data_IF_050521051659
#
_entry.id   IF_050521051659
#
_cell.length_a   1.000
_cell.length_b   1.000
_cell.length_c   1.000
_cell.angle_alpha   90.00
_cell.angle_beta   90.00
_cell.angle_gamma   90.00
#
_symmetry.space_group_name_H-M   'P 1'
#
loop_
_entity.id
_entity.type
_entity.pdbx_description
1 polymer ?
#
# COMPACT_ATOMS: atom_id res chain seq x y z
N UNK A 1 4.35 -5.31 5.84
CA UNK A 1 3.11 -5.34 6.33
C UNK A 1 2.43 -3.34 6.35
N UNK A 2 3.22 -2.23 6.35
CA UNK A 2 3.37 -0.74 7.03
C UNK A 2 3.15 -0.58 5.26
N UNK A 3 3.83 -1.48 4.34
CA UNK A 3 3.27 -0.86 2.75
C UNK A 3 2.21 -0.97 2.54
N UNK A 4 1.50 -2.05 2.81
CA UNK A 4 0.19 -2.84 2.63
C UNK A 4 -0.82 -1.58 3.03
N UNK A 5 -0.53 -1.22 4.49
CA UNK A 5 -1.45 -0.26 5.13
C UNK A 5 -1.41 1.05 4.35
N UNK A 6 -0.22 1.27 3.94
CA UNK A 6 -0.21 2.99 3.45
C UNK A 6 -0.70 2.65 1.87
N UNK A 7 -0.82 1.78 0.85
CA UNK A 7 -1.17 1.56 -0.03
C UNK A 7 -2.82 1.02 0.17
N UNK A 8 -3.23 0.65 1.06
CA UNK A 8 -4.88 0.48 1.15
C UNK A 8 -5.59 1.72 1.30
N UNK A 9 -4.85 2.86 1.97
CA UNK A 9 -5.38 4.54 2.28
C UNK A 9 -5.27 4.84 0.77
N UNK A 10 -4.12 4.56 0.18
CA UNK A 10 -3.93 5.32 -0.56
C UNK A 10 -4.75 5.29 -2.21
N UNK A 11 -5.24 3.88 -1.86
CA UNK A 11 -5.97 3.27 -3.21
C UNK A 11 -7.57 3.47 -2.98
N UNK A 12 -7.97 3.92 -1.41
CA UNK A 12 -9.39 4.16 -1.28
C UNK A 12 -9.66 5.39 -1.62
N UNK A 13 -11.03 5.37 -1.79
CA UNK A 13 -11.24 6.81 -1.99
C UNK A 13 -11.30 7.67 -0.96
N UNK A 14 -11.90 9.13 -1.03
CA UNK A 14 -11.72 10.02 0.39
C UNK A 14 -10.25 10.57 -0.03
N UNK A 15 -9.99 11.62 1.29
CA UNK A 15 -9.16 12.30 1.34
C UNK A 15 -7.87 11.14 2.08
N UNK A 16 -6.69 10.96 1.57
CA UNK A 16 -5.26 10.14 2.29
C UNK A 16 -4.64 10.93 3.07
N UNK A 17 -4.79 10.28 4.54
CA UNK A 17 -4.61 10.78 5.71
C UNK A 17 -3.41 9.74 6.20
N UNK A 18 -2.13 10.39 6.47
CA UNK A 18 -1.18 9.38 6.88
C UNK A 18 -0.47 10.05 7.49
N UNK A 19 0.35 9.24 8.93
CA UNK A 19 0.79 10.09 10.46
C UNK A 19 2.31 10.00 9.93
N UNK A 20 3.22 11.53 10.02
CA UNK A 20 4.11 11.73 9.67
C UNK A 20 5.19 10.81 10.01
N UNK A 21 5.85 10.54 8.91
CA UNK A 21 7.21 9.19 9.03
C UNK A 21 6.74 7.74 8.91
N UNK A 22 5.08 7.80 8.65
CA UNK A 22 4.84 6.40 7.98
C UNK A 22 5.69 5.66 7.02
N UNK A 23 6.15 6.84 5.80
CA UNK A 23 6.94 6.74 4.70
C UNK A 23 8.71 6.02 5.16
N UNK A 24 9.34 6.71 6.21
CA UNK A 24 10.29 6.31 6.81
C UNK A 24 10.58 4.84 7.93
N UNK A 25 9.07 4.38 8.09
CA UNK A 25 9.43 3.20 9.17
C UNK A 25 9.25 4.31 10.74
N UNK A 26 8.67 5.50 10.45
CA UNK A 26 8.99 6.19 11.80
C UNK A 26 8.58 5.00 13.44
N UNK A 27 8.89 4.97 14.15
CA UNK A 27 8.90 4.27 15.11
C UNK A 27 9.15 5.17 16.83
N UNK A 28 7.84 4.95 17.77
CA UNK A 28 8.22 6.06 19.16
C UNK A 28 8.69 4.88 20.19
N UNK A 29 9.43 4.14 19.91
CA UNK A 29 9.97 3.09 20.83
C UNK A 29 9.26 2.47 21.62
N UNK A 30 8.04 1.50 21.28
CA UNK A 30 6.77 1.39 21.02
C UNK A 30 5.98 2.11 22.69
N UNK A 31 6.14 3.34 22.80
CA UNK A 31 5.05 4.01 23.39
C UNK A 31 3.77 4.22 23.25
N UNK A 32 2.67 3.90 23.73
CA UNK A 32 1.10 3.53 23.92
C UNK A 32 0.57 5.00 23.33
N UNK A 33 1.59 6.32 23.75
CA UNK A 33 0.73 7.20 24.05
C UNK A 33 2.30 8.49 23.86
N UNK A 34 2.41 8.52 23.08
CA UNK A 34 3.82 9.78 22.67
C UNK A 34 3.15 10.82 22.62
N UNK A 35 1.55 11.37 22.99
CA UNK A 35 1.58 12.59 22.69
C UNK A 35 2.21 14.15 23.80
N UNK A 36 2.71 13.27 25.19
CA UNK A 36 3.35 14.22 25.84
C UNK A 36 4.65 13.19 26.32
N UNK A 37 5.36 12.61 25.39
CA UNK A 37 6.55 11.96 25.90
C UNK A 37 7.69 13.12 25.02
N UNK A 38 7.87 14.07 25.12
CA UNK A 38 8.63 14.96 24.49
C UNK A 38 9.03 14.53 22.92
N UNK A 39 10.53 15.33 22.89
CA UNK A 39 11.19 15.36 21.51
C UNK A 39 12.19 13.82 21.21
N UNK A 40 12.07 13.23 21.99
CA UNK A 40 13.20 12.27 21.74
C UNK A 40 12.24 11.17 21.42
N UNK A 41 11.13 10.74 21.54
CA UNK A 41 10.47 9.90 21.05
C UNK A 41 9.36 10.34 19.84
N UNK A 42 9.61 11.78 19.61
CA UNK A 42 8.25 12.61 18.49
C UNK A 42 9.50 12.69 17.68
N UNK A 43 10.34 12.84 17.66
CA UNK A 43 11.25 13.13 16.58
C UNK A 43 10.92 11.95 14.99
N UNK A 44 11.55 12.93 14.29
CA UNK A 44 11.92 12.02 12.55
C UNK A 44 13.04 12.69 12.25
N UNK A 45 13.57 11.31 11.75
CA UNK A 45 15.03 11.17 11.41
C UNK A 45 14.68 11.20 9.59
N UNK A 46 15.67 12.71 9.09
CA UNK A 46 15.70 13.01 7.43
C UNK A 46 16.79 12.15 7.62
N UNK A 47 17.54 11.91 7.77
CA UNK A 47 18.88 10.94 7.00
C UNK A 47 18.23 10.00 6.55
N UNK A 48 17.23 9.20 6.95
CA UNK A 48 16.96 7.96 6.56
C UNK A 48 17.54 6.85 7.28
N UNK A 49 18.69 6.96 8.53
CA UNK A 49 19.47 5.83 8.96
C UNK A 49 18.82 5.22 10.42
N UNK A 50 18.09 6.30 11.11
CA UNK A 50 17.25 6.04 11.77
C UNK A 50 16.11 5.44 12.20
N UNK A 51 14.78 4.99 12.38
CA UNK A 51 13.64 5.56 12.63
C UNK A 51 13.00 5.73 14.24
N UNK A 52 14.09 5.62 14.85
CA UNK A 52 13.53 5.76 16.32
C UNK A 52 13.19 4.60 17.02
N UNK A 53 13.47 3.56 16.38
CA UNK A 53 13.12 2.26 17.22
C UNK A 53 14.44 2.12 18.33
N UNK A 54 13.89 1.34 19.13
CA UNK A 54 14.61 1.34 20.86
C UNK A 54 15.36 2.63 20.89
N UNK A 55 14.84 3.55 20.69
CA UNK A 55 15.62 5.18 21.29
C UNK A 55 15.51 4.87 22.70
N UNK A 56 15.09 3.88 23.94
CA UNK A 56 14.71 3.91 25.24
C UNK A 56 13.54 3.20 25.43
N UNK A 57 13.38 3.02 26.65
CA UNK A 57 11.78 2.44 27.17
C UNK A 57 11.27 3.51 27.50
N UNK A 58 10.03 3.27 26.88
CA UNK A 58 8.69 4.56 26.80
C UNK A 58 8.37 5.04 28.01
N UNK A 59 8.01 6.44 28.26
CA UNK A 59 7.96 7.14 29.74
C UNK A 59 6.88 6.47 30.89
N UNK A 60 7.56 6.13 32.02
CA UNK A 60 7.00 4.87 33.06
C UNK A 60 4.89 5.67 33.55
N UNK A 61 5.02 6.45 33.10
CA UNK A 61 3.49 6.76 33.97
C UNK A 61 2.57 5.76 33.00
N UNK A 62 2.94 6.05 31.67
CA UNK A 62 1.84 5.13 30.52
C UNK A 62 2.42 3.72 30.71
N UNK A 63 3.78 3.37 30.63
CA UNK A 63 4.24 2.21 29.78
C UNK A 63 4.48 1.22 30.89
N UNK A 64 4.89 2.15 31.86
CA UNK A 64 5.61 1.00 33.21
C UNK A 64 5.69 -0.47 33.43
N UNK A 65 4.09 -0.59 33.39
CA UNK A 65 3.83 -2.11 33.69
C UNK A 65 4.09 -2.80 32.53
N UNK A 66 3.96 -2.31 31.69
CA UNK A 66 4.57 -3.23 29.73
C UNK A 66 6.05 -3.04 30.06
N UNK A 67 6.75 -2.49 31.13
CA UNK A 67 8.05 -2.83 30.39
C UNK A 67 9.14 -4.24 30.56
N UNK A 68 8.45 -4.80 31.00
CA UNK A 68 8.86 -6.50 31.34
C UNK A 68 8.73 -6.86 29.70
N UNK A 69 7.98 -6.82 29.39
CA UNK A 69 7.53 -6.92 27.45
C UNK A 69 7.66 -6.31 26.72
N UNK A 70 8.12 -4.74 27.27
CA UNK A 70 8.71 -3.84 26.07
C UNK A 70 10.28 -4.26 26.00
N UNK A 71 10.84 -4.44 27.42
CA UNK A 71 12.96 -4.18 27.32
C UNK A 71 12.85 -5.48 26.41
N UNK A 72 12.35 -6.87 26.73
CA UNK A 72 13.19 -7.68 25.44
C UNK A 72 12.78 -7.04 23.51
N UNK A 73 11.65 -6.77 23.57
CA UNK A 73 11.06 -6.69 22.18
C UNK A 73 12.56 -5.15 21.80
N UNK A 74 12.67 -4.21 22.57
CA UNK A 74 13.15 -3.25 21.94
C UNK A 74 15.01 -3.67 21.88
N UNK A 75 15.34 -4.78 22.54
CA UNK A 75 16.80 -5.14 22.43
C UNK A 75 16.80 -6.52 21.29
N UNK A 76 15.47 -7.01 20.61
CA UNK A 76 15.64 -8.33 19.59
C UNK A 76 15.71 -7.52 18.25
N UNK A 77 17.12 -8.00 18.18
CA UNK A 77 18.30 -7.94 16.65
C UNK A 77 17.15 -7.70 15.83
N UNK A 78 16.01 -8.45 15.61
CA UNK A 78 15.52 -9.09 14.31
C UNK A 78 14.20 -8.47 13.95
N UNK A 79 13.62 -7.15 14.93
CA UNK A 79 12.68 -6.40 14.76
C UNK A 79 13.45 -5.17 14.14
N UNK A 80 14.37 -4.47 14.30
CA UNK A 80 14.82 -2.98 14.30
C UNK A 80 15.02 -2.77 12.64
N UNK A 81 14.47 -2.14 11.85
CA UNK A 81 14.82 -2.14 10.12
C UNK A 81 15.93 -1.25 10.10
N UNK A 82 16.36 -2.03 9.40
CA UNK A 82 17.57 -1.39 8.40
C UNK A 82 17.49 -0.50 7.58
N UNK A 83 18.94 0.34 7.38
CA UNK A 83 18.67 1.81 6.52
C UNK A 83 18.07 1.07 5.43
N UNK A 84 18.54 0.49 4.77
CA UNK A 84 17.74 -0.08 3.56
C UNK A 84 16.34 -0.61 3.65
N UNK A 85 15.80 -1.19 4.81
CA UNK A 85 14.91 -1.44 4.79
C UNK A 85 13.72 0.18 4.61
N UNK A 86 14.60 0.97 5.60
CA UNK A 86 13.85 2.83 5.66
C UNK A 86 13.96 3.19 4.61
N UNK A 87 14.92 3.27 3.53
CA UNK A 87 15.00 3.19 1.99
C UNK A 87 13.92 2.92 0.77
N UNK A 88 13.86 1.51 1.10
CA UNK A 88 12.94 0.84 0.29
C UNK A 88 11.12 1.47 0.72
N UNK A 89 10.89 1.46 2.03
CA UNK A 89 9.80 2.21 2.51
C UNK A 89 9.64 3.81 1.97
N UNK A 90 10.13 4.23 2.03
CA UNK A 90 10.32 5.31 0.98
C UNK A 90 9.89 5.53 -0.30
N UNK A 91 11.10 4.74 -0.86
CA UNK A 91 11.01 4.69 -2.41
C UNK A 91 9.60 3.77 -2.34
N UNK A 92 9.17 2.95 -2.17
CA UNK A 92 7.89 2.30 -2.30
C UNK A 92 6.59 3.12 -2.07
N UNK A 93 6.56 4.18 -0.91
CA UNK A 93 5.49 4.87 -0.78
C UNK A 93 5.82 5.94 -1.77
N UNK A 94 6.52 6.93 -2.40
CA UNK A 94 6.63 7.57 -3.37
C UNK A 94 5.69 7.02 -4.16
N UNK A 95 6.34 5.78 -4.77
CA UNK A 95 5.37 4.89 -5.88
C UNK A 95 3.85 4.95 -6.15
N UNK A 96 3.48 4.54 -4.39
CA UNK A 96 1.95 4.09 -3.90
C UNK A 96 1.22 5.87 -4.56
N UNK A 97 2.23 7.16 -3.71
CA UNK A 97 1.62 8.04 -4.07
C UNK A 97 1.62 9.05 -5.30
N UNK A 98 2.11 8.09 -6.57
CA UNK A 98 2.76 8.47 -7.88
C UNK A 98 1.77 7.71 -8.32
N UNK A 99 1.45 6.37 -8.36
CA UNK A 99 -0.07 5.88 -8.43
C UNK A 99 -1.27 6.38 -8.36
N UNK A 100 -1.56 7.02 -7.40
CA UNK A 100 -2.51 7.88 -6.34
C UNK A 100 -3.14 9.01 -7.26
N UNK A 101 -1.92 9.52 -7.30
CA UNK A 101 -1.57 10.88 -8.81
C UNK A 101 -1.97 10.65 -10.21
N UNK A 102 -1.46 9.55 -10.48
CA UNK A 102 -1.74 9.30 -12.04
C UNK A 102 -3.18 9.72 -12.48
N UNK A 103 -4.42 9.17 -11.79
CA UNK A 103 -5.74 9.17 -11.56
C UNK A 103 -6.46 9.55 -11.12
N UNK A 104 -7.67 10.95 -11.24
CA UNK A 104 -8.53 10.89 -10.44
C UNK A 104 -9.76 9.81 -10.03
N UNK A 105 -9.57 8.59 -10.64
CA UNK A 105 -10.33 7.55 -10.15
C UNK A 105 -9.99 6.95 -8.36
N UNK A 106 -9.07 7.58 -8.37
CA UNK A 106 -8.48 7.24 -6.91
C UNK A 106 -9.27 8.24 -6.02
N UNK A 107 -9.75 9.53 -5.95
CA UNK A 107 -9.99 10.43 -5.50
C UNK A 107 -11.08 11.10 -5.97
N UNK A 108 -12.22 10.58 -6.06
CA UNK A 108 -13.42 11.13 -6.65
C UNK A 108 -13.89 11.92 -5.55
N UNK A 109 -14.67 13.05 -5.97
CA UNK A 109 -15.18 13.94 -5.18
C UNK A 109 -16.42 14.23 -4.99
N UNK A 110 -17.24 13.00 -5.71
CA UNK A 110 -18.83 12.64 -5.29
C UNK A 110 -19.67 11.31 -5.16
N UNK A 111 -19.94 11.19 -4.09
CA UNK A 111 -20.27 10.03 -3.92
C UNK A 111 -21.21 8.99 -4.88
N UNK A 112 -21.78 9.84 -5.57
CA UNK A 112 -22.49 8.92 -6.77
C UNK A 112 -21.87 8.41 -7.92
N UNK A 113 -20.82 8.89 -8.01
CA UNK A 113 -19.67 8.50 -9.23
C UNK A 113 -18.92 7.73 -8.74
N UNK A 114 -18.49 7.96 -7.07
CA UNK A 114 -17.80 6.45 -6.51
C UNK A 114 -18.52 5.03 -6.69
N UNK A 115 -19.72 5.08 -6.27
CA UNK A 115 -20.81 3.95 -6.19
C UNK A 115 -21.21 4.10 -7.56
N UNK A 116 -20.89 4.42 -8.68
CA UNK A 116 -21.00 3.77 -9.94
C UNK A 116 -19.92 3.50 -10.81
N UNK A 117 -18.34 3.43 -9.90
CA UNK A 117 -17.34 3.34 -10.75
C UNK A 117 -16.70 2.54 -10.01
N UNK A 118 -17.01 2.32 -8.49
CA UNK A 118 -15.98 1.37 -7.84
C UNK A 118 -17.00 0.06 -7.68
N UNK A 119 -16.29 -1.11 -7.75
CA UNK A 119 -16.23 -2.18 -7.11
C UNK A 119 -15.64 -3.50 -6.85
N UNK A 120 -16.23 -4.04 -6.11
CA UNK A 120 -15.11 -5.07 -5.77
C UNK A 120 -15.40 -6.82 -5.51
N UNK A 121 -14.41 -7.33 -6.44
CA UNK A 121 -14.27 -8.48 -7.44
C UNK A 121 -14.33 -9.55 -6.28
N UNK A 122 -13.46 -9.45 -4.97
CA UNK A 122 -13.76 -10.63 -4.28
C UNK A 122 -14.18 -10.49 -3.00
N UNK A 123 -16.16 -10.62 -3.49
CA UNK A 123 -16.82 -10.72 -2.21
C UNK A 123 -17.63 -11.93 -2.73
N UNK A 124 -18.20 -11.82 -1.11
CA UNK A 124 -19.55 -12.69 -1.14
C UNK A 124 -18.48 -13.79 0.15
N UNK A 125 -19.65 -15.03 -0.22
CA UNK A 125 -19.20 -16.38 0.79
C UNK A 125 -18.02 -17.13 0.05
N UNK A 126 -17.49 -17.17 -1.04
CA UNK A 126 -16.64 -17.61 -1.53
C UNK A 126 -15.19 -16.34 -2.01
N UNK A 127 -15.66 -15.52 -1.33
CA UNK A 127 -14.31 -14.62 -1.13
C UNK A 127 -12.64 -15.05 -0.81
N UNK A 128 -11.44 -15.22 -0.86
CA UNK A 128 -10.37 -15.29 -0.27
C UNK A 128 -10.23 -14.12 0.24
N UNK A 129 -10.27 -14.10 1.87
CA UNK A 129 -10.20 -13.05 2.93
C UNK A 129 -8.59 -12.67 2.87
N UNK A 130 -7.79 -13.14 2.41
CA UNK A 130 -6.52 -12.62 2.25
C UNK A 130 -6.03 -11.85 1.10
N UNK A 131 -7.23 -11.08 0.52
CA UNK A 131 -7.27 -10.66 -0.68
C UNK A 131 -8.73 -9.51 -1.11
N UNK A 132 -7.71 -8.11 -1.10
CA UNK A 132 -9.16 -7.12 -1.85
C UNK A 132 -8.90 -6.66 -3.22
N UNK A 133 -9.81 -6.47 -3.78
CA UNK A 133 -9.91 -6.32 -5.26
C UNK A 133 -10.76 -5.74 -5.31
N UNK A 134 -10.14 -4.27 -5.64
CA UNK A 134 -11.44 -2.84 -6.24
C UNK A 134 -10.65 -2.78 -7.68
N UNK A 135 -12.10 -2.62 -8.48
CA UNK A 135 -12.22 -1.92 -10.16
C UNK A 135 -13.05 -0.75 -10.17
N UNK A 136 -11.97 0.37 -10.44
CA UNK A 136 -12.80 1.36 -10.94
C UNK A 136 -12.79 1.73 -12.50
N UNK A 137 -13.96 1.84 -13.33
CA UNK A 137 -14.15 2.20 -14.41
C UNK A 137 -13.97 4.09 -14.50
N UNK A 138 -13.33 3.86 -15.76
CA UNK A 138 -13.08 5.09 -15.88
C UNK A 138 -13.50 5.64 -17.01
N UNK A 139 -14.85 4.77 -18.33
CA UNK A 139 -15.70 5.45 -19.08
C UNK A 139 -16.56 6.83 -19.28
N UNK A 140 -16.41 7.47 -19.62
CA UNK A 140 -16.78 8.63 -20.44
C UNK A 140 -15.87 9.50 -19.20
N UNK A 141 -14.82 9.12 -18.52
CA UNK A 141 -14.23 10.28 -17.46
C UNK A 141 -13.09 11.04 -18.70
N UNK A 142 -13.07 12.14 -19.40
CA UNK A 142 -12.15 12.30 -20.21
C UNK A 142 -10.59 12.35 -19.49
N UNK A 143 -10.32 13.06 -18.27
CA UNK A 143 -9.38 13.24 -17.85
C UNK A 143 -8.77 11.79 -16.76
N UNK A 144 -9.45 10.49 -16.69
CA UNK A 144 -9.15 9.35 -15.86
C UNK A 144 -7.94 8.78 -16.39
N UNK A 145 -7.27 9.24 -17.63
CA UNK A 145 -6.12 8.30 -18.31
C UNK A 145 -6.09 7.00 -18.34
N UNK A 146 -7.07 6.15 -17.55
CA UNK A 146 -7.45 5.26 -17.71
C UNK A 146 -8.67 4.38 -18.25
N UNK A 147 -9.21 3.73 -18.61
CA UNK A 147 -10.25 3.04 -19.04
C UNK A 147 -10.61 2.51 -17.77
N UNK A 148 -9.94 1.63 -17.30
CA UNK A 148 -9.90 0.75 -16.26
C UNK A 148 -8.77 0.45 -15.58
N UNK A 149 -9.13 0.53 -13.97
CA UNK A 149 -8.09 0.38 -13.39
C UNK A 149 -8.42 -0.83 -12.08
N UNK A 150 -7.79 -1.66 -12.03
CA UNK A 150 -7.87 -2.72 -10.66
C UNK A 150 -6.70 -2.90 -10.23
N UNK A 151 -7.12 -2.83 -8.81
CA UNK A 151 -6.19 -2.83 -7.49
C UNK A 151 -6.30 -3.82 -6.84
N UNK A 152 -5.08 -4.85 -6.58
CA UNK A 152 -5.10 -5.83 -5.75
C UNK A 152 -4.33 -5.96 -4.31
N UNK A 153 -4.86 -6.15 -3.36
CA UNK A 153 -4.07 -6.15 -1.82
C UNK A 153 -3.61 -7.87 -1.51
N UNK A 154 -2.85 -8.31 -1.76
CA UNK A 154 -2.36 -9.74 -1.22
C UNK A 154 -1.34 -10.05 0.30
N UNK A 155 -2.83 -10.13 1.37
CA UNK A 155 -1.92 -9.75 2.67
C UNK A 155 -1.74 -10.99 3.13
N UNK A 156 -1.47 -12.39 2.39
CA UNK A 156 -1.18 -14.11 2.53
C UNK A 156 0.71 -13.10 2.31
N UNK A 157 1.27 -14.26 3.05
CA UNK A 157 3.20 -13.99 2.85
C UNK A 157 3.28 -14.70 1.76
N UNK A 158 2.00 -15.52 0.87
CA UNK A 158 2.28 -16.18 -0.43
C UNK A 158 1.94 -15.37 -1.32
N UNK A 159 2.39 -15.92 -3.07
CA UNK A 159 1.66 -15.28 -4.02
C UNK A 159 0.11 -16.45 -4.63
N UNK A 160 -0.26 -15.04 -4.48
CA UNK A 160 -2.17 -15.59 -5.01
C UNK A 160 -2.11 -15.36 -6.55
N UNK A 161 -3.12 -16.59 -6.80
CA UNK A 161 -3.84 -16.44 -8.17
C UNK A 161 -5.14 -16.18 -8.12
N UNK A 162 -5.44 -15.88 -8.61
CA UNK A 162 -7.08 -15.05 -8.80
C UNK A 162 -7.91 -15.09 -10.26
N UNK A 163 -8.53 -15.79 -10.30
CA UNK A 163 -9.28 -15.95 -11.86
C UNK A 163 -10.30 -14.91 -11.80
N UNK A 164 -10.68 -14.07 -12.62
CA UNK A 164 -11.72 -13.03 -12.82
C UNK A 164 -12.36 -13.25 -14.03
N UNK A 165 -12.94 -14.26 -14.28
CA UNK A 165 -13.85 -14.38 -15.42
C UNK A 165 -14.36 -13.29 -16.52
N UNK A 166 -15.16 -12.31 -15.79
CA UNK A 166 -15.61 -11.29 -16.37
C UNK A 166 -14.24 -10.27 -16.75
N UNK A 167 -12.76 -10.77 -16.77
CA UNK A 167 -11.78 -9.52 -16.92
C UNK A 167 -10.95 -10.42 -18.51
N UNK A 168 -11.79 -11.54 -18.35
CA UNK A 168 -11.14 -12.37 -19.82
C UNK A 168 -10.70 -11.62 -21.09
N UNK A 169 -9.75 -11.62 -21.85
CA UNK A 169 -10.07 -11.51 -23.18
C UNK A 169 -9.37 -9.80 -22.84
N UNK A 170 -9.41 -8.86 -21.63
CA UNK A 170 -9.05 -7.44 -21.80
C UNK A 170 -7.75 -7.15 -21.57
N UNK A 171 -7.20 -6.24 -22.10
CA UNK A 171 -5.79 -5.89 -22.27
C UNK A 171 -4.94 -4.96 -20.92
N UNK A 172 -5.11 -5.68 -19.52
CA UNK A 172 -4.41 -5.36 -18.03
C UNK A 172 -2.55 -5.19 -18.62
N UNK A 173 -2.58 -3.82 -17.94
CA UNK A 173 -1.22 -3.95 -18.22
C UNK A 173 -0.81 -3.60 -16.30
N UNK A 174 0.61 -3.85 -16.04
CA UNK A 174 1.11 -3.47 -14.82
C UNK A 174 0.93 -2.07 -14.88
N UNK A 175 0.57 -1.16 -13.85
CA UNK A 175 0.78 0.06 -13.79
C UNK A 175 2.12 0.56 -14.34
N UNK A 176 2.30 1.66 -14.83
CA UNK A 176 3.71 2.06 -15.06
C UNK A 176 4.88 2.13 -14.50
N UNK A 177 4.34 2.86 -13.21
CA UNK A 177 5.04 3.14 -11.67
C UNK A 177 5.41 1.50 -11.65
N UNK A 178 4.74 0.79 -11.46
CA UNK A 178 5.45 -0.19 -11.02
C UNK A 178 6.12 -1.35 -11.94
N UNK A 179 5.78 -1.30 -13.02
CA UNK A 179 6.34 -1.78 -14.22
C UNK A 179 7.90 -1.14 -14.83
N UNK A 180 7.87 0.48 -13.71
CA UNK A 180 9.32 0.97 -14.58
C UNK A 180 10.65 0.19 -13.70
N UNK A 181 11.79 0.58 -14.56
CA UNK A 181 13.01 -0.33 -14.21
C UNK A 181 13.34 0.36 -12.55
N UNK A 182 13.24 1.42 -12.13
CA UNK A 182 13.09 2.29 -10.76
C UNK A 182 11.87 2.23 -9.83
N UNK A 183 10.67 0.86 -10.10
CA UNK A 183 10.09 0.53 -9.26
C UNK A 183 10.82 0.30 -8.25
N UNK A 184 10.39 0.76 -6.89
CA UNK A 184 11.04 0.30 -5.56
C UNK A 184 10.74 -1.31 -5.19
N UNK A 185 9.34 -1.38 -5.52
CA UNK A 185 9.42 -3.27 -4.58
C UNK A 185 9.35 -4.19 -6.55
N UNK A 186 10.75 -4.81 -6.55
CA UNK A 186 11.24 -5.46 -7.54
C UNK A 186 10.00 -6.55 -7.47
N UNK A 187 9.84 -7.06 -6.40
CA UNK A 187 8.67 -8.29 -6.31
C UNK A 187 7.83 -8.31 -7.34
N UNK A 188 7.03 -7.15 -7.10
CA UNK A 188 5.61 -6.34 -7.59
C UNK A 188 6.16 -6.49 -9.48
N UNK A 189 7.28 -5.60 -9.50
CA UNK A 189 7.47 -5.71 -11.24
C UNK A 189 8.02 -6.78 -11.71
N UNK A 190 8.79 -7.52 -10.95
CA UNK A 190 9.15 -8.99 -11.53
C UNK A 190 7.73 -10.21 -11.65
N UNK A 191 7.47 -9.87 -10.68
CA UNK A 191 6.14 -10.87 -10.29
C UNK A 191 4.59 -11.07 -10.23
N UNK A 192 4.09 -9.86 -10.61
CA UNK A 192 2.80 -9.12 -11.30
C UNK A 192 2.39 -9.64 -12.22
N UNK A 193 1.39 -10.39 -12.90
CA UNK A 193 1.41 -10.53 -14.22
C UNK A 193 -0.20 -10.74 -14.24
N UNK A 194 -0.31 -10.66 -15.56
CA UNK A 194 -1.96 -11.18 -15.95
C UNK A 194 -1.86 -11.90 -17.22
N UNK A 195 -2.80 -13.30 -17.09
CA UNK A 195 -2.96 -13.80 -18.40
C UNK A 195 -4.58 -13.65 -19.00
N UNK A 196 -4.53 -12.57 -19.86
CA UNK A 196 -5.62 -12.70 -20.64
C UNK A 196 -6.43 -13.91 -20.81
N UNK A 197 -6.08 -14.56 -21.50
CA UNK A 197 -6.66 -15.94 -21.95
C UNK A 197 -7.56 -16.57 -20.96
N UNK A 198 -7.08 -16.23 -19.78
CA UNK A 198 -7.63 -17.09 -18.45
C UNK A 198 -8.57 -15.90 -17.84
N UNK A 199 -8.02 -14.76 -17.33
CA UNK A 199 -8.80 -13.72 -16.70
C UNK A 199 -7.83 -13.68 -15.49
N UNK A 200 -6.60 -14.38 -15.41
CA UNK A 200 -6.25 -14.41 -13.98
C UNK A 200 -5.08 -13.76 -13.70
N UNK A 201 -4.92 -13.15 -12.59
CA UNK A 201 -4.42 -12.20 -12.43
C UNK A 201 -3.09 -12.84 -11.22
N UNK A 202 -1.92 -13.01 -10.94
CA UNK A 202 -0.70 -13.47 -10.42
C UNK A 202 -0.29 -12.28 -9.59
N UNK A 203 -0.35 -12.46 -8.05
CA UNK A 203 0.36 -11.49 -7.38
C UNK A 203 0.89 -11.83 -6.05
N UNK A 204 2.06 -10.93 -6.08
CA UNK A 204 2.83 -11.47 -5.05
C UNK A 204 2.84 -11.94 -3.52
N UNK A 205 3.14 -12.31 -2.73
CA UNK A 205 2.41 -12.13 -0.98
C UNK A 205 3.13 -10.88 -0.71
N UNK A 206 2.34 -10.57 0.13
CA UNK A 206 2.25 -8.83 1.39
C UNK A 206 2.89 -7.73 0.01
N UNK A 207 1.77 -7.68 -1.39
CA UNK A 207 1.75 -6.62 -2.22
C UNK A 207 0.53 -6.07 -2.58
N UNK A 208 0.84 -4.40 -3.16
CA UNK A 208 -0.38 -4.01 -3.38
C UNK A 208 -0.02 -3.60 -5.03
N UNK A 209 -0.58 -4.54 -5.58
CA UNK A 209 -0.89 -4.73 -7.29
C UNK A 209 -1.49 -3.95 -7.82
N UNK A 210 -1.36 -3.00 -9.13
CA UNK A 210 -2.13 -1.89 -9.48
C UNK A 210 -2.44 -2.32 -11.03
N UNK A 211 -2.99 -2.80 -11.96
CA UNK A 211 -3.28 -2.62 -13.28
C UNK A 211 -3.95 -2.18 -13.78
N UNK A 212 -3.64 -1.83 -14.89
CA UNK A 212 -4.72 -0.71 -16.35
C UNK A 212 -5.07 -1.25 -17.27
N UNK A 213 -5.89 -0.44 -17.82
CA UNK A 213 -6.50 -0.38 -19.32
C UNK A 213 -6.16 1.07 -19.89
N UNK A 214 -5.14 1.22 -20.50
CA UNK A 214 -5.34 3.29 -20.60
C UNK A 214 -6.44 3.23 -21.77
N UNK A 215 -6.83 4.53 -21.57
CA UNK A 215 -7.62 5.01 -22.48
C UNK A 215 -7.13 5.05 -23.95
N UNK A 216 -8.15 4.81 -24.88
CA UNK A 216 -7.83 5.29 -26.15
C UNK A 216 -7.72 6.69 -26.25
N UNK A 217 -6.33 7.10 -26.89
CA UNK A 217 -6.45 8.40 -27.29
C UNK A 217 -7.47 8.93 -28.17
N UNK A 218 -8.52 9.91 -27.85
CA UNK A 218 -9.44 10.63 -28.69
C UNK A 218 -8.70 10.93 -29.84
N UNK A 219 -9.24 10.27 -31.16
CA UNK A 219 -8.65 10.64 -32.62
C UNK A 219 -9.37 11.90 -33.28
#
# INVERSE_FOLDING_TARGET
MQLLGAALVAFSQGVAYYHAGIDVLRSKSLDRNSYDSGDWFNRLDWTYRDNGFAAGLPPKPDNGKDWPLLAPLLRAPGIQPSPDDIAFMRDAFRDVLRIRASTPLFRMDDAAEIRKRLRFENAGPAQDPAVIIGHLDGTGMSDAGFAEVIYLFNTSPRPKQLALPAQRGKRWRLHPVQASRDAADARVRDGARYASHEGMFNIPGRSAVVFVIPQEASR
#
